data_IF_937271841827
#
_entry.id   IF_937271841827
#
_cell.length_a   1.000
_cell.length_b   1.000
_cell.length_c   1.000
_cell.angle_alpha   90.00
_cell.angle_beta   90.00
_cell.angle_gamma   90.00
#
_symmetry.space_group_name_H-M   'P 1'
#
loop_
_entity.id
_entity.type
_entity.pdbx_description
1 polymer ?
#
# COMPACT_ATOMS: atom_id res chain seq x y z
N UNK A 1 -7.60 13.16 -5.47
CA UNK A 1 -7.79 14.35 -6.77
C UNK A 1 -7.15 13.36 -7.79
N UNK A 2 -7.72 13.02 -8.92
CA UNK A 2 -7.03 13.03 -10.38
C UNK A 2 -6.21 14.69 -11.07
N UNK A 3 -5.10 14.15 -11.61
CA UNK A 3 -4.58 15.37 -11.99
C UNK A 3 -4.60 14.70 -13.70
N UNK A 4 -4.98 15.78 -14.36
CA UNK A 4 -5.16 15.49 -16.11
C UNK A 4 -5.21 16.52 -16.89
N UNK A 5 -4.29 16.67 -17.55
CA UNK A 5 -4.07 17.93 -18.66
C UNK A 5 -4.51 18.99 -18.12
N UNK A 6 -3.72 19.24 -16.89
CA UNK A 6 -3.82 20.21 -16.26
C UNK A 6 -4.63 20.64 -14.99
N UNK A 7 -5.80 20.06 -15.30
CA UNK A 7 -6.81 20.25 -14.10
C UNK A 7 -7.02 18.88 -13.22
N UNK A 8 -7.42 19.35 -12.01
CA UNK A 8 -7.88 18.44 -11.04
C UNK A 8 -9.32 18.23 -10.65
N UNK A 9 -9.41 16.68 -10.50
CA UNK A 9 -10.91 16.30 -10.34
C UNK A 9 -11.00 15.85 -9.04
N UNK A 10 -12.06 15.59 -8.73
CA UNK A 10 -12.79 14.54 -7.56
C UNK A 10 -12.98 13.34 -8.59
N UNK A 11 -13.03 11.73 -7.33
CA UNK A 11 -12.77 10.27 -8.02
C UNK A 11 -14.46 10.05 -8.81
N UNK A 12 -15.01 10.99 -8.35
CA UNK A 12 -16.58 11.18 -9.10
C UNK A 12 -16.58 11.91 -10.82
N UNK A 13 -14.92 12.13 -11.21
CA UNK A 13 -14.85 12.80 -12.30
C UNK A 13 -15.33 14.53 -11.98
N UNK A 14 -16.19 14.93 -10.82
CA UNK A 14 -15.98 16.16 -10.41
C UNK A 14 -14.87 17.14 -10.98
N UNK A 15 -15.41 18.38 -11.32
CA UNK A 15 -14.15 19.63 -11.56
C UNK A 15 -13.59 19.89 -10.31
N UNK A 16 -12.40 19.83 -9.79
CA UNK A 16 -11.71 20.95 -8.41
C UNK A 16 -11.62 22.20 -9.29
N UNK A 17 -10.73 22.15 -9.64
CA UNK A 17 -9.60 23.69 -10.50
C UNK A 17 -8.75 23.43 -11.45
N UNK A 18 -8.76 24.38 -11.87
CA UNK A 18 -7.01 24.25 -12.95
C UNK A 18 -6.26 24.75 -12.65
N UNK A 19 -4.99 24.04 -12.78
CA UNK A 19 -3.48 24.47 -11.74
C UNK A 19 -3.05 25.83 -12.63
N UNK A 20 -3.19 26.23 -13.67
CA UNK A 20 -2.42 27.11 -14.35
C UNK A 20 -3.43 28.95 -14.18
N UNK A 21 -4.94 28.55 -13.71
CA UNK A 21 -5.45 29.55 -13.57
C UNK A 21 -6.01 29.60 -11.96
N UNK A 22 -6.25 28.77 -11.16
CA UNK A 22 -6.55 29.19 -9.82
C UNK A 22 -5.43 28.06 -8.76
N UNK A 23 -4.52 27.90 -9.53
CA UNK A 23 -2.82 27.02 -8.51
C UNK A 23 -3.25 26.17 -8.08
N UNK A 24 -1.97 25.21 -6.98
CA UNK A 24 -1.79 24.13 -6.71
C UNK A 24 -2.91 23.82 -6.00
N UNK A 25 -3.52 22.38 -5.85
CA UNK A 25 -4.65 21.30 -5.12
C UNK A 25 -4.12 21.36 -3.52
N UNK A 26 -4.73 21.85 -2.87
CA UNK A 26 -5.02 22.30 -1.24
C UNK A 26 -5.70 20.65 -0.97
N UNK A 27 -5.09 19.79 -0.23
CA UNK A 27 -5.28 19.02 0.57
C UNK A 27 -7.20 18.89 0.45
N UNK A 28 -7.05 19.63 1.46
CA UNK A 28 -8.82 20.08 1.87
C UNK A 28 -9.67 20.23 0.37
N UNK A 29 -9.11 20.34 -0.35
CA UNK A 29 -10.06 20.39 -1.59
C UNK A 29 -10.14 19.12 -2.58
N UNK A 30 -9.31 18.20 -2.16
CA UNK A 30 -9.36 16.90 -2.46
C UNK A 30 -10.56 15.89 -1.60
N UNK A 31 -11.15 14.58 -2.41
CA UNK A 31 -11.62 14.07 -1.15
C UNK A 31 -11.07 13.18 -0.36
N UNK A 32 -11.78 12.87 0.64
CA UNK A 32 -11.28 12.56 1.71
C UNK A 32 -11.65 11.23 1.62
N UNK A 33 -10.65 10.17 1.42
CA UNK A 33 -10.58 8.70 1.34
C UNK A 33 -10.13 7.86 3.10
N UNK A 34 -9.45 8.77 3.75
CA UNK A 34 -9.78 8.15 5.19
C UNK A 34 -9.62 9.38 6.02
N UNK A 35 -10.42 9.44 7.16
CA UNK A 35 -9.89 10.25 8.35
C UNK A 35 -8.93 9.71 9.76
N UNK A 36 -8.09 10.03 9.70
CA UNK A 36 -6.98 9.62 11.51
C UNK A 36 -7.35 10.15 12.14
N UNK A 37 -6.96 10.15 13.20
CA UNK A 37 -7.00 10.44 14.17
C UNK A 37 -7.09 11.63 15.14
N UNK A 38 -6.34 12.98 13.75
CA UNK A 38 -6.27 14.09 14.38
C UNK A 38 -5.10 14.60 14.98
N UNK A 39 -4.37 13.71 15.59
CA UNK A 39 -3.25 13.49 16.29
C UNK A 39 -1.74 13.98 16.20
N UNK A 40 -1.18 14.72 16.86
CA UNK A 40 0.24 15.19 16.47
C UNK A 40 1.26 13.79 16.96
N UNK A 41 2.36 13.82 16.08
CA UNK A 41 3.66 13.00 16.48
C UNK A 41 3.84 12.74 17.37
N UNK A 42 4.33 11.91 18.32
CA UNK A 42 4.52 11.58 19.68
C UNK A 42 6.41 11.22 20.01
N UNK A 43 6.82 12.42 19.05
CA UNK A 43 8.32 12.44 19.34
C UNK A 43 8.94 11.74 18.17
N UNK A 44 10.42 11.39 18.18
CA UNK A 44 10.96 10.72 17.72
C UNK A 44 10.85 9.55 17.03
N UNK A 45 10.09 8.58 17.63
CA UNK A 45 9.92 7.42 17.47
C UNK A 45 8.78 6.74 17.70
N UNK A 46 7.85 7.54 17.49
CA UNK A 46 6.45 7.15 17.62
C UNK A 46 5.59 7.91 16.41
N UNK A 47 4.94 7.09 15.49
CA UNK A 47 3.93 8.27 14.82
C UNK A 47 2.53 8.48 15.48
N UNK A 48 1.78 9.46 14.87
CA UNK A 48 0.36 9.83 15.25
C UNK A 48 -0.42 8.54 15.37
N UNK A 49 -1.06 8.09 16.38
CA UNK A 49 -2.13 7.36 15.95
C UNK A 49 -2.79 6.97 15.22
N UNK A 50 -3.45 6.17 14.35
CA UNK A 50 -4.25 5.82 13.31
C UNK A 50 -3.82 7.12 11.90
N UNK A 51 -2.43 6.84 11.90
CA UNK A 51 -1.78 7.75 10.89
C UNK A 51 -1.79 7.14 9.40
N UNK A 52 -2.47 6.99 8.63
CA UNK A 52 -2.42 6.77 7.29
C UNK A 52 -1.19 7.25 6.35
N UNK A 53 -0.81 5.99 5.61
CA UNK A 53 0.49 6.25 4.50
C UNK A 53 0.26 5.53 3.36
N UNK A 54 0.00 6.25 2.22
CA UNK A 54 -0.22 5.24 1.06
C UNK A 54 0.80 4.82 0.19
N UNK A 55 0.77 3.93 -0.33
CA UNK A 55 2.09 2.80 -0.77
C UNK A 55 1.36 2.77 -2.03
N UNK A 56 0.63 2.48 -2.18
CA UNK A 56 -0.15 1.83 -3.75
C UNK A 56 -1.14 2.53 -4.68
N UNK A 57 -1.21 3.06 -5.72
CA UNK A 57 -2.52 3.16 -6.49
C UNK A 57 -2.35 2.76 -7.76
N UNK A 58 -3.73 2.01 -8.30
CA UNK A 58 -4.36 1.69 -9.60
C UNK A 58 -5.58 2.60 -9.60
N UNK A 59 -6.26 2.20 -11.48
CA UNK A 59 -7.02 2.17 -11.29
C UNK A 59 -7.71 1.01 -12.26
N UNK A 60 -8.91 0.58 -11.85
CA UNK A 60 -9.90 -0.18 -12.91
C UNK A 60 -10.14 0.03 -14.27
N UNK A 61 -10.44 -1.37 -14.55
CA UNK A 61 -10.95 -0.99 -16.28
C UNK A 61 -12.42 -0.01 -16.61
N UNK A 62 -13.16 0.47 -15.42
CA UNK A 62 -13.87 2.04 -15.45
C UNK A 62 -13.20 2.82 -15.28
N UNK A 63 -12.02 3.29 -14.73
CA UNK A 63 -10.94 4.35 -14.66
C UNK A 63 -11.30 4.57 -12.80
N UNK A 64 -11.76 4.11 -12.12
CA UNK A 64 -12.19 3.93 -10.88
C UNK A 64 -11.03 3.60 -10.19
N UNK A 65 -10.28 4.47 -8.99
CA UNK A 65 -8.96 4.77 -8.40
C UNK A 65 -9.34 3.74 -7.25
N UNK A 66 -8.08 2.66 -7.07
CA UNK A 66 -8.00 1.90 -6.18
C UNK A 66 -6.20 2.40 -5.42
N UNK A 67 -6.66 2.38 -3.88
CA UNK A 67 -6.00 3.09 -3.18
C UNK A 67 -5.21 1.65 -2.19
N UNK A 68 -4.02 1.62 -2.04
CA UNK A 68 -2.88 0.80 -0.81
C UNK A 68 -2.68 1.65 -0.03
N UNK A 69 -2.65 1.45 1.53
CA UNK A 69 -2.08 2.22 2.34
C UNK A 69 -2.12 1.35 3.77
N UNK A 70 -0.85 2.29 4.56
CA UNK A 70 -0.90 1.31 5.96
C UNK A 70 -1.55 2.26 6.91
N UNK A 71 -1.84 1.83 8.01
CA UNK A 71 -2.34 2.45 9.40
C UNK A 71 -1.55 1.76 10.27
N UNK A 72 -0.77 3.20 11.05
CA UNK A 72 0.06 3.09 12.13
C UNK A 72 -0.56 2.71 13.79
N UNK A 73 -0.88 1.77 14.21
CA UNK A 73 -1.18 1.56 15.45
C UNK A 73 -0.05 1.40 16.62
N UNK A 74 0.90 0.88 15.98
CA UNK A 74 2.19 1.02 17.27
C UNK A 74 3.11 0.88 15.92
N UNK A 75 4.18 0.85 17.12
CA UNK A 75 5.69 0.01 16.43
C UNK A 75 5.78 -1.24 16.02
N UNK A 76 5.05 -2.26 16.60
CA UNK A 76 5.38 -3.32 16.81
C UNK A 76 3.73 -4.24 15.66
N UNK A 77 2.79 -3.16 15.45
CA UNK A 77 1.21 -2.85 15.00
C UNK A 77 1.05 -1.97 13.51
N UNK A 78 1.06 -2.43 12.45
CA UNK A 78 0.41 -2.03 11.42
C UNK A 78 -0.61 -2.47 10.72
N UNK A 79 -1.33 -1.83 10.34
CA UNK A 79 -2.35 -2.22 9.36
C UNK A 79 -2.22 -2.38 8.15
N UNK A 80 -2.24 -3.08 6.79
CA UNK A 80 -3.05 -2.81 5.29
C UNK A 80 -3.93 -2.38 5.33
N UNK A 81 -4.77 -1.35 4.60
CA UNK A 81 -5.97 -1.18 4.35
C UNK A 81 -5.33 -0.67 2.75
N UNK A 82 -7.25 -1.28 2.16
CA UNK A 82 -7.15 -0.52 1.22
C UNK A 82 -8.45 0.04 0.65
N UNK A 83 -8.61 1.39 -0.03
CA UNK A 83 -9.66 1.65 -0.33
C UNK A 83 -10.34 1.62 -2.15
N UNK A 84 -11.16 2.18 -2.02
CA UNK A 84 -11.46 2.07 -3.63
C UNK A 84 -12.90 3.02 -3.77
N UNK A 85 -12.68 3.68 -5.05
CA UNK A 85 -14.46 4.44 -5.01
C UNK A 85 -15.15 3.54 -6.20
N UNK A 86 -16.06 3.29 -5.58
CA UNK A 86 -17.45 2.39 -6.30
C UNK A 86 -18.38 2.92 -7.49
N UNK A 87 -18.52 4.14 -7.29
CA UNK A 87 -18.89 4.81 -8.45
C UNK A 87 -19.70 5.59 -7.72
N UNK A 88 -20.27 5.56 -6.31
CA UNK A 88 -20.82 6.73 -5.45
C UNK A 88 -20.26 6.91 -4.14
N UNK A 89 -19.15 6.25 -3.62
CA UNK A 89 -18.57 6.28 -2.71
C UNK A 89 -17.09 6.22 -2.47
N UNK A 90 -16.29 6.52 -1.64
CA UNK A 90 -14.92 5.70 -1.45
C UNK A 90 -15.87 5.03 -0.49
N UNK A 91 -14.80 3.65 -0.10
CA UNK A 91 -15.07 1.80 0.57
C UNK A 91 -13.72 1.98 0.61
N UNK A 92 -13.25 1.93 2.20
CA UNK A 92 -12.40 1.82 2.82
C UNK A 92 -11.94 0.66 4.02
N UNK A 93 -11.57 -0.39 3.92
CA UNK A 93 -11.17 -1.70 5.03
C UNK A 93 -9.58 -1.95 4.78
N UNK A 94 -9.75 -2.77 6.19
CA UNK A 94 -8.84 -3.52 7.00
C UNK A 94 -8.62 -4.66 6.15
N UNK A 95 -7.55 -5.23 5.26
CA UNK A 95 -7.16 -6.17 4.44
C UNK A 95 -6.47 -7.17 5.14
N UNK A 96 -4.87 -6.78 5.61
CA UNK A 96 -4.50 -7.42 6.75
C UNK A 96 -3.07 -6.78 7.62
N UNK A 97 -2.73 -7.79 8.73
CA UNK A 97 -1.87 -7.55 9.31
C UNK A 97 -0.24 -6.79 8.66
N UNK A 98 -0.34 -5.83 8.74
CA UNK A 98 1.15 -4.97 8.10
C UNK A 98 2.28 -5.93 8.88
N UNK A 99 2.94 -5.44 10.43
CA UNK A 99 3.21 -6.07 11.19
C UNK A 99 3.68 -5.21 11.56
N UNK A 100 5.72 -4.77 11.90
CA UNK A 100 6.31 -3.93 12.70
C UNK A 100 6.73 -3.01 11.52
N UNK A 101 7.02 -1.70 12.22
CA UNK A 101 7.79 -0.81 11.94
C UNK A 101 9.15 -1.74 11.12
N UNK A 102 9.89 -0.66 10.25
CA UNK A 102 11.36 -1.27 9.82
C UNK A 102 12.46 -1.10 10.85
N UNK A 103 12.10 0.22 11.43
CA UNK A 103 12.65 0.71 12.54
C UNK A 103 12.09 1.96 13.02
N UNK A 104 12.54 2.14 14.52
CA UNK A 104 11.34 3.10 15.35
C UNK A 104 11.84 4.80 14.84
N UNK A 105 12.59 5.21 14.03
CA UNK A 105 12.85 6.63 13.84
C UNK A 105 12.25 6.71 12.30
N UNK A 106 11.41 5.24 11.97
CA UNK A 106 10.43 5.75 10.30
C UNK A 106 9.47 4.79 11.13
N UNK A 107 8.68 5.13 12.17
CA UNK A 107 7.79 3.96 13.34
C UNK A 107 6.68 3.30 11.74
N UNK A 108 6.13 4.44 10.96
CA UNK A 108 5.01 4.17 10.04
C UNK A 108 6.17 3.37 8.69
N UNK A 109 6.86 2.80 8.65
CA UNK A 109 7.76 2.32 7.28
C UNK A 109 7.70 0.78 7.68
N UNK A 110 6.87 0.27 7.31
CA UNK A 110 6.51 -1.22 6.57
C UNK A 110 7.16 -1.93 5.62
N UNK A 111 6.85 -3.10 5.25
CA UNK A 111 7.23 -3.90 3.61
C UNK A 111 6.65 -2.84 3.05
N UNK A 112 5.22 -2.62 2.78
CA UNK A 112 4.80 -1.70 1.98
C UNK A 112 3.72 -2.43 1.16
N UNK A 113 2.83 -2.48 0.15
CA UNK A 113 2.07 -3.12 -1.09
C UNK A 113 2.50 -2.59 -2.22
N UNK A 114 1.65 -3.49 -3.17
CA UNK A 114 1.17 -3.26 -4.30
C UNK A 114 0.34 -4.18 -5.03
N UNK A 115 -0.42 -2.84 -6.00
CA UNK A 115 -1.93 -3.11 -6.18
C UNK A 115 -1.22 -3.67 -8.37
N UNK A 116 -1.83 -4.53 -8.40
CA UNK A 116 -1.85 -4.89 -10.05
C UNK A 116 -2.01 -3.61 -11.10
N UNK A 117 -1.81 -2.98 -11.48
CA UNK A 117 -2.08 -2.16 -12.19
C UNK A 117 -3.24 -2.62 -13.72
N UNK A 118 -2.79 -3.51 -13.97
CA UNK A 118 -4.04 -3.94 -14.80
C UNK A 118 -5.60 -4.75 -13.82
N UNK A 119 -5.55 -5.49 -12.79
CA UNK A 119 -6.28 -5.93 -12.05
C UNK A 119 -5.80 -5.37 -10.99
N UNK A 120 -6.53 -4.01 -10.06
CA UNK A 120 -6.12 -3.37 -8.67
C UNK A 120 -6.75 -4.48 -7.60
N UNK A 121 -7.46 -5.33 -7.70
CA UNK A 121 -8.04 -6.49 -6.71
C UNK A 121 -6.78 -7.64 -6.63
N UNK A 122 -5.59 -7.76 -7.65
CA UNK A 122 -4.74 -8.79 -7.10
C UNK A 122 -3.58 -7.99 -6.14
N UNK A 123 -3.36 -8.30 -5.04
CA UNK A 123 -2.40 -7.48 -4.31
C UNK A 123 -1.20 -8.45 -3.84
N UNK A 124 -0.28 -7.59 -3.31
CA UNK A 124 0.79 -7.97 -2.91
C UNK A 124 1.37 -7.51 -2.03
N UNK A 125 1.54 -8.08 -0.40
CA UNK A 125 2.06 -7.30 0.69
C UNK A 125 3.28 -7.62 1.01
N UNK A 126 3.84 -6.76 1.74
CA UNK A 126 5.53 -7.55 2.44
C UNK A 126 4.95 -7.02 3.75
N UNK A 127 5.11 -8.28 4.82
CA UNK A 127 4.67 -8.62 6.22
C UNK A 127 6.00 -9.22 6.98
N UNK A 128 6.33 -9.14 8.02
CA UNK A 128 6.46 -9.92 9.38
C UNK A 128 5.79 -10.88 10.34
N UNK A 129 4.72 -10.34 9.82
CA UNK A 129 3.42 -11.08 10.45
C UNK A 129 3.00 -12.04 9.76
N UNK A 130 2.36 -13.17 10.50
CA UNK A 130 0.74 -14.27 9.93
C UNK A 130 -0.05 -12.44 9.10
N UNK A 131 -0.45 -12.53 7.90
CA UNK A 131 -1.29 -11.13 7.43
C UNK A 131 -2.51 -11.27 7.74
N UNK A 132 -3.11 -12.59 8.26
CA UNK A 132 -4.33 -13.22 8.44
C UNK A 132 -5.11 -12.63 10.40
N UNK A 133 -3.63 -13.35 10.84
CA UNK A 133 -3.83 -13.53 12.16
C UNK A 133 -2.97 -12.00 13.42
N UNK A 134 -1.99 -11.56 12.35
CA UNK A 134 -1.10 -10.44 13.02
C UNK A 134 -0.02 -11.49 14.08
N UNK A 135 0.18 -12.87 13.95
CA UNK A 135 0.88 -13.55 14.84
C UNK A 135 2.63 -13.32 14.02
N UNK A 136 3.40 -13.03 14.89
CA UNK A 136 4.97 -13.00 14.53
C UNK A 136 5.42 -14.36 13.96
N UNK A 137 5.85 -14.22 12.78
CA UNK A 137 6.81 -15.03 11.99
C UNK A 137 7.81 -15.54 12.40
N UNK A 138 8.44 -14.44 13.07
CA UNK A 138 9.94 -14.93 13.79
C UNK A 138 10.89 -14.45 12.95
N UNK A 139 10.83 -14.50 12.02
CA UNK A 139 11.55 -14.02 10.63
C UNK A 139 11.64 -12.90 9.96
N UNK A 140 12.21 -12.52 9.11
CA UNK A 140 12.22 -11.39 8.29
C UNK A 140 11.14 -11.59 7.41
N UNK A 141 10.74 -9.95 6.45
CA UNK A 141 9.35 -9.85 5.72
C UNK A 141 9.68 -10.55 4.63
N UNK A 142 8.18 -10.99 4.59
CA UNK A 142 8.08 -12.03 3.26
C UNK A 142 6.93 -11.81 2.54
N UNK A 143 7.13 -11.94 1.10
CA UNK A 143 5.94 -11.36 0.37
C UNK A 143 4.75 -12.65 0.16
N UNK A 144 3.82 -11.70 0.01
CA UNK A 144 2.23 -12.34 0.22
C UNK A 144 1.75 -12.10 -1.06
N UNK A 145 0.67 -12.70 -1.49
CA UNK A 145 -0.67 -12.24 -2.65
C UNK A 145 -1.61 -12.59 -2.06
N UNK A 146 -2.79 -12.22 -2.51
CA UNK A 146 -4.31 -12.27 -2.69
C UNK A 146 -5.04 -11.68 -3.87
N UNK A 147 -6.05 -12.12 -4.31
CA UNK A 147 -7.31 -11.60 -5.07
C UNK A 147 -8.16 -11.13 -3.64
N UNK A 148 -8.42 -9.93 -3.83
CA UNK A 148 -9.16 -9.37 -2.68
C UNK A 148 -10.25 -8.25 -3.05
N UNK A 149 -11.41 -9.01 -3.18
CA UNK A 149 -12.60 -8.46 -3.45
C UNK A 149 -13.16 -7.50 -3.61
N UNK A 150 -14.50 -6.95 -3.67
CA UNK A 150 -14.59 -5.56 -3.15
C UNK A 150 -15.50 -5.48 -1.61
N UNK A 151 -15.67 -6.84 -0.95
CA UNK A 151 -16.83 -7.23 -0.38
C UNK A 151 -15.92 -7.80 0.94
N UNK A 152 -14.59 -8.22 0.54
CA UNK A 152 -13.11 -8.75 1.57
C UNK A 152 -12.37 -7.79 2.53
N UNK A 153 -12.61 -8.33 3.28
CA UNK A 153 -11.61 -7.53 4.81
C UNK A 153 -11.13 -8.92 4.70
N UNK A 154 -10.02 -8.23 6.43
CA UNK A 154 -8.85 -9.11 7.17
C UNK A 154 -9.50 -10.53 7.19
N UNK A 155 -11.07 -10.69 7.78
CA UNK A 155 -11.50 -11.43 8.09
C UNK A 155 -11.95 -12.84 7.00
N UNK A 156 -11.88 -12.15 5.25
CA UNK A 156 -11.95 -12.90 4.46
C UNK A 156 -10.75 -13.75 3.50
N UNK A 157 -10.07 -12.55 3.38
CA UNK A 157 -8.77 -13.17 2.42
C UNK A 157 -7.78 -13.86 2.64
N UNK A 158 -7.48 -14.63 2.16
CA UNK A 158 -6.51 -15.92 2.46
C UNK A 158 -5.05 -15.65 1.57
N UNK A 159 -4.45 -15.12 2.15
CA UNK A 159 -3.13 -14.65 1.69
C UNK A 159 -2.22 -15.74 1.51
N UNK A 160 -1.61 -15.91 0.19
CA UNK A 160 -0.57 -17.25 -0.28
C UNK A 160 0.51 -16.59 -0.07
N UNK A 161 1.58 -17.07 0.32
CA UNK A 161 2.98 -16.53 0.40
C UNK A 161 3.89 -17.23 -0.59
N UNK A 162 4.38 -15.75 -1.35
CA UNK A 162 5.26 -15.84 -2.82
C UNK A 162 6.84 -16.47 -1.96
N UNK A 163 6.79 -15.86 -0.70
CA UNK A 163 8.69 -16.16 -0.06
C UNK A 163 8.09 -16.63 1.12
N UNK A 164 9.17 -17.75 1.31
CA UNK A 164 8.71 -18.43 3.19
C UNK A 164 10.36 -18.52 2.64
N UNK A 165 10.30 -18.64 4.75
CA UNK A 165 11.92 -18.91 5.05
C UNK A 165 13.14 -17.85 4.67
N UNK A 166 13.20 -17.04 4.30
CA UNK A 166 14.15 -15.99 4.16
C UNK A 166 14.79 -15.69 4.58
N UNK A 167 16.23 -15.52 4.34
CA UNK A 167 17.26 -15.08 5.18
C UNK A 167 17.85 -13.58 5.61
N UNK A 168 16.64 -12.91 4.96
CA UNK A 168 17.07 -11.16 4.91
C UNK A 168 15.52 -11.33 4.17
N UNK A 169 15.00 -9.80 4.51
CA UNK A 169 14.10 -8.90 4.16
C UNK A 169 13.72 -8.70 2.97
N UNK A 170 12.32 -9.17 2.33
CA UNK A 170 11.85 -8.91 1.00
C UNK A 170 10.78 -7.75 1.31
N UNK A 171 10.95 -6.63 0.47
CA UNK A 171 10.20 -5.31 0.88
C UNK A 171 10.01 -4.75 0.15
N UNK A 172 8.71 -3.70 -0.35
CA UNK A 172 8.51 -2.86 -1.52
C UNK A 172 7.75 -4.08 -2.77
N UNK A 173 6.99 -4.67 -2.40
CA UNK A 173 6.68 -5.21 -3.79
C UNK A 173 6.49 -4.22 -4.86
N UNK A 174 6.65 -4.24 -6.37
CA UNK A 174 5.84 -3.63 -7.27
C UNK A 174 6.11 -4.50 -8.40
N UNK A 175 4.75 -3.95 -8.90
CA UNK A 175 4.71 -4.85 -9.94
C UNK A 175 4.70 -3.93 -11.52
N UNK A 176 5.03 -4.85 -12.32
CA UNK A 176 5.71 -3.79 -13.49
C UNK A 176 4.79 -4.60 -14.93
N UNK A 177 3.80 -4.34 -15.41
CA UNK A 177 3.24 -4.88 -16.77
C UNK A 177 3.40 -4.16 -17.99
N UNK A 178 3.40 -4.56 -19.18
CA UNK A 178 4.09 -4.42 -20.15
C UNK A 178 4.42 -5.24 -21.14
N UNK A 179 3.65 -5.23 -22.44
CA UNK A 179 4.76 -5.87 -23.75
C UNK A 179 3.49 -7.67 -23.64
N UNK A 180 2.52 -7.53 -23.07
CA UNK A 180 2.45 -9.04 -22.79
C UNK A 180 3.55 -9.64 -21.19
N UNK A 181 3.97 -8.79 -20.51
CA UNK A 181 4.62 -9.45 -19.55
C UNK A 181 4.21 -9.03 -18.47
N UNK A 182 4.02 -9.84 -17.22
CA UNK A 182 4.00 -9.07 -15.71
C UNK A 182 5.19 -9.75 -14.87
N UNK A 183 5.66 -8.89 -14.64
CA UNK A 183 6.52 -9.04 -13.31
C UNK A 183 6.65 -8.50 -11.93
N UNK A 184 6.47 -9.34 -11.29
CA UNK A 184 6.81 -8.56 -9.30
C UNK A 184 8.34 -9.12 -8.90
N UNK A 185 8.72 -7.44 -8.87
CA UNK A 185 9.94 -7.14 -8.23
C UNK A 185 9.78 -6.42 -6.80
N UNK A 186 10.72 -7.12 -6.21
CA UNK A 186 11.18 -6.61 -4.49
C UNK A 186 12.47 -6.32 -4.39
N UNK A 187 12.65 -6.17 -2.90
CA UNK A 187 13.55 -5.42 -2.52
C UNK A 187 14.28 -6.57 -1.48
N UNK A 188 15.04 -7.17 -1.17
CA UNK A 188 15.85 -8.28 -0.70
C UNK A 188 17.24 -7.75 -0.35
N UNK A 189 17.09 -7.81 1.26
CA UNK A 189 18.44 -7.77 2.10
C UNK A 189 18.48 -7.27 3.67
N UNK A 190 19.18 -6.64 4.17
CA UNK A 190 19.12 -6.67 5.65
C UNK A 190 18.21 -5.59 6.17
N UNK A 191 17.76 -4.65 4.86
CA UNK A 191 17.36 -3.19 5.21
C UNK A 191 17.08 -2.99 6.36
N UNK A 192 18.40 -2.21 7.46
CA UNK A 192 18.15 -1.53 8.87
C UNK A 192 17.29 -0.44 8.08
N UNK A 193 17.33 0.60 7.81
CA UNK A 193 17.01 1.86 7.47
C UNK A 193 16.84 2.22 6.10
N UNK A 194 16.29 3.52 5.82
CA UNK A 194 15.13 3.66 4.75
C UNK A 194 16.71 3.81 3.49
N UNK A 195 18.04 4.44 4.26
CA UNK A 195 19.24 4.92 3.25
C UNK A 195 20.16 3.23 3.07
N UNK A 196 19.48 2.37 4.07
CA UNK A 196 20.52 0.73 3.57
C UNK A 196 20.61 0.53 2.26
N UNK A 197 21.18 0.77 1.10
CA UNK A 197 21.38 1.00 0.14
C UNK A 197 22.06 -0.99 -0.56
N UNK A 198 22.53 -1.82 0.64
CA UNK A 198 23.20 -3.03 0.70
C UNK A 198 21.77 -4.24 0.33
N UNK A 199 21.14 -4.01 -0.95
CA UNK A 199 19.76 -4.66 -1.27
C UNK A 199 19.89 -4.71 -2.81
N UNK A 200 19.55 -6.73 -2.93
CA UNK A 200 18.97 -6.55 -4.52
C UNK A 200 17.58 -6.25 -5.01
N UNK A 201 17.63 -6.05 -6.44
CA UNK A 201 16.48 -5.89 -6.65
C UNK A 201 16.04 -7.53 -7.41
N UNK A 202 15.17 -8.65 -6.86
CA UNK A 202 15.01 -9.70 -7.58
C UNK A 202 13.17 -9.34 -7.68
N UNK A 203 13.03 -10.49 -8.54
CA UNK A 203 11.70 -10.91 -8.66
C UNK A 203 11.42 -11.99 -9.26
N UNK A 204 9.87 -12.31 -9.66
CA UNK A 204 9.36 -13.57 -10.29
C UNK A 204 8.58 -13.00 -11.46
N UNK A 205 8.59 -13.71 -13.02
CA UNK A 205 7.84 -13.31 -13.90
C UNK A 205 6.77 -14.26 -13.72
N UNK A 206 5.53 -13.80 -13.75
CA UNK A 206 4.09 -13.78 -13.62
C UNK A 206 3.30 -14.50 -14.56
N UNK A 207 3.79 -13.29 -15.79
CA UNK A 207 2.94 -14.19 -16.93
C UNK A 207 4.42 -13.25 -18.44
N UNK A 208 3.96 -14.11 -19.57
CA UNK A 208 4.88 -13.64 -20.33
C UNK A 208 3.83 -13.52 -21.81
N UNK A 209 4.20 -13.08 -23.32
CA UNK A 209 3.18 -12.85 -24.19
C UNK A 209 3.02 -14.25 -24.58
#
# INVERSE_FOLDING_TARGET
AEYRDGHFSRASGEPIKDLVKDGPLLTSEADVVFLGSGEGGRGGLLSARESAWTCAIATDAEGRPHLGYTLYKSNSDNRFRMAFWDGERWVDREVAYAGKCLYERESSYTGLMALDPARPTSVYISSDVDPFTGKDSGGPHEIYHAEVGPQDDISTIDWTPITTGSSERNLRPMLVVGGGYKVLLWLHGPWSTYTDYRSDAVGRVLERP
#
